data_IF_537729111946
#
_entry.id   IF_537729111946
#
_cell.length_a   1.000
_cell.length_b   1.000
_cell.length_c   1.000
_cell.angle_alpha   90.00
_cell.angle_beta   90.00
_cell.angle_gamma   90.00
#
_symmetry.space_group_name_H-M   'P 1'
#
loop_
_entity.id
_entity.type
_entity.pdbx_description
1 polymer ?
#
# COMPACT_ATOMS: atom_id res chain seq x y z
N UNK A 1 11.48 0.52 -6.43
CA UNK A 1 11.36 0.62 -5.30
C UNK A 1 10.44 1.09 -5.10
N UNK A 2 9.57 0.82 -4.37
CA UNK A 2 8.21 1.66 -3.92
C UNK A 2 8.17 3.13 -3.23
N UNK A 3 8.29 3.93 -3.67
CA UNK A 3 8.53 5.47 -2.56
C UNK A 3 7.30 5.08 -1.69
N UNK A 4 6.23 4.76 -2.72
CA UNK A 4 5.00 5.30 -1.86
C UNK A 4 5.45 4.20 -0.11
N UNK A 5 5.95 2.89 -0.13
CA UNK A 5 6.06 1.92 1.12
C UNK A 5 7.23 2.28 1.92
N UNK A 6 8.39 3.41 1.56
CA UNK A 6 9.40 4.18 1.97
C UNK A 6 8.86 5.20 2.93
N UNK A 7 7.90 6.06 2.57
CA UNK A 7 7.08 7.04 3.27
C UNK A 7 6.40 6.11 3.73
N UNK A 8 5.32 5.76 3.89
CA UNK A 8 4.59 4.99 4.71
C UNK A 8 5.38 4.70 5.87
N UNK A 9 6.47 4.18 5.82
CA UNK A 9 7.41 3.54 6.49
C UNK A 9 8.09 4.15 7.75
N UNK A 10 8.45 5.77 7.02
CA UNK A 10 8.73 6.96 7.22
C UNK A 10 7.48 7.82 8.04
N UNK A 11 6.36 7.38 8.00
CA UNK A 11 5.07 8.43 8.57
C UNK A 11 4.75 7.25 9.93
N UNK A 12 5.01 5.85 9.49
CA UNK A 12 4.75 5.08 11.30
C UNK A 12 5.80 5.75 11.95
N UNK A 13 7.37 5.81 11.61
CA UNK A 13 8.25 5.93 12.62
C UNK A 13 7.66 7.40 12.95
N UNK A 14 8.01 8.21 12.14
CA UNK A 14 7.26 9.62 13.00
C UNK A 14 6.45 9.90 13.92
N UNK A 15 5.55 9.35 14.23
CA UNK A 15 4.13 8.72 15.15
C UNK A 15 4.69 8.29 16.18
N UNK A 16 5.69 7.03 15.51
CA UNK A 16 6.36 6.08 17.16
C UNK A 16 7.54 6.84 18.01
N UNK A 17 8.45 7.80 17.29
CA UNK A 17 9.70 8.85 17.64
C UNK A 17 8.39 10.08 18.42
N UNK A 18 7.35 10.46 17.83
CA UNK A 18 6.82 11.80 18.22
C UNK A 18 7.79 12.79 17.45
N UNK A 19 8.51 12.49 16.36
CA UNK A 19 9.27 13.43 15.56
C UNK A 19 8.77 13.57 14.08
N UNK A 20 9.60 14.64 13.64
CA UNK A 20 8.71 15.37 12.32
C UNK A 20 9.30 14.57 11.12
N UNK A 21 8.35 14.52 10.12
CA UNK A 21 9.15 13.63 8.56
C UNK A 21 10.72 14.31 8.50
N UNK A 22 10.40 15.66 8.40
CA UNK A 22 12.03 16.46 8.01
C UNK A 22 13.18 15.76 8.51
N UNK A 23 12.98 15.68 10.20
CA UNK A 23 13.88 15.39 11.26
C UNK A 23 14.33 13.35 10.41
N UNK A 24 13.28 12.95 9.57
CA UNK A 24 13.30 11.26 9.41
C UNK A 24 13.99 11.31 7.78
N UNK A 25 13.74 12.33 6.95
CA UNK A 25 14.42 12.54 5.76
C UNK A 25 15.87 11.77 5.27
N UNK A 26 16.51 12.07 5.87
CA UNK A 26 17.72 10.86 6.11
C UNK A 26 17.51 9.47 5.51
N UNK A 27 16.33 8.84 6.00
CA UNK A 27 16.04 7.55 6.20
C UNK A 27 15.34 6.79 4.18
N UNK A 28 15.30 8.28 3.50
CA UNK A 28 14.60 8.02 2.29
C UNK A 28 15.30 7.36 1.52
N UNK A 29 16.53 7.26 1.87
CA UNK A 29 17.52 6.45 0.35
C UNK A 29 17.36 4.33 1.32
N UNK A 30 16.54 4.16 1.94
CA UNK A 30 16.72 2.46 2.55
C UNK A 30 15.93 2.02 2.08
N UNK A 31 15.64 0.76 1.93
CA UNK A 31 14.85 0.16 1.29
C UNK A 31 13.59 0.38 2.42
N UNK A 32 12.39 0.06 1.86
CA UNK A 32 11.33 -0.15 3.22
C UNK A 32 11.21 -1.27 3.81
N UNK A 33 11.47 -2.88 3.45
CA UNK A 33 11.75 -4.11 4.43
C UNK A 33 12.99 -3.25 5.48
N UNK A 34 13.73 -2.72 5.17
CA UNK A 34 14.70 -2.49 6.26
C UNK A 34 14.25 -1.18 7.20
N UNK A 35 13.71 -0.01 6.79
CA UNK A 35 12.88 0.65 7.69
C UNK A 35 11.82 0.07 8.66
N UNK A 36 10.69 -0.90 8.25
CA UNK A 36 9.66 -2.14 8.87
C UNK A 36 10.65 -2.49 9.84
N UNK A 37 11.72 -3.18 9.18
CA UNK A 37 12.58 -4.24 10.83
C UNK A 37 13.08 -3.27 11.54
N UNK A 38 13.70 -2.11 11.43
CA UNK A 38 14.37 -0.75 12.15
C UNK A 38 13.23 -0.43 12.69
N UNK A 39 11.90 -0.03 12.47
CA UNK A 39 11.05 0.19 13.06
C UNK A 39 10.71 -0.87 14.49
N UNK A 40 10.39 -2.03 14.02
CA UNK A 40 9.95 -3.08 14.86
C UNK A 40 11.55 -3.44 16.08
N UNK A 41 12.67 -3.20 15.75
CA UNK A 41 13.37 -3.00 16.60
C UNK A 41 13.43 -1.72 17.79
N UNK A 42 13.28 -0.75 17.27
CA UNK A 42 12.97 0.59 17.95
C UNK A 42 11.91 0.30 18.87
N UNK A 43 10.50 -0.83 18.41
CA UNK A 43 9.74 -0.54 19.40
C UNK A 43 10.14 -1.86 20.15
N UNK A 44 10.77 -2.91 20.04
CA UNK A 44 11.53 -3.79 20.75
C UNK A 44 12.44 -3.03 22.24
N UNK A 45 13.03 -2.58 21.47
CA UNK A 45 14.30 -1.54 22.21
C UNK A 45 13.09 -0.72 23.57
N UNK A 46 12.70 -0.34 23.01
CA UNK A 46 11.68 1.00 24.33
C UNK A 46 10.98 0.12 25.00
N UNK A 47 10.47 -1.12 24.72
CA UNK A 47 9.87 -1.94 25.89
C UNK A 47 10.85 -2.86 26.44
N UNK A 48 12.27 -3.16 25.58
CA UNK A 48 12.92 -3.84 26.25
C UNK A 48 13.91 -3.29 27.75
N UNK A 49 13.90 -2.13 27.60
CA UNK A 49 14.83 -1.55 28.59
C UNK A 49 13.85 -1.04 29.82
N UNK A 50 13.41 -1.41 30.54
CA UNK A 50 12.91 -1.81 31.62
C UNK A 50 11.84 -2.92 32.91
N UNK A 51 12.33 -3.71 31.75
CA UNK A 51 11.83 -5.64 32.29
C UNK A 51 12.09 -5.77 34.12
N UNK A 52 13.03 -5.58 34.71
CA UNK A 52 13.80 -6.00 35.85
C UNK A 52 12.89 -5.09 36.74
N UNK A 53 12.42 -3.78 36.84
CA UNK A 53 12.07 -3.40 37.82
C UNK A 53 10.55 -3.37 37.78
N UNK A 54 9.44 -3.47 36.53
CA UNK A 54 8.76 -3.50 36.80
C UNK A 54 7.73 -5.21 37.10
N UNK A 55 8.56 -6.15 37.58
CA UNK A 55 8.18 -7.82 37.49
C UNK A 55 7.87 -7.54 39.30
N UNK A 56 8.36 -6.69 39.67
CA UNK A 56 8.86 -6.66 41.38
C UNK A 56 7.16 -5.79 41.84
N UNK A 57 6.72 -4.94 40.82
CA UNK A 57 5.70 -4.39 41.48
C UNK A 57 4.05 -5.25 40.54
N UNK A 58 4.37 -6.23 39.40
CA UNK A 58 3.35 -7.17 39.28
C UNK A 58 3.05 -7.90 40.38
N UNK A 59 4.33 -8.75 41.37
CA UNK A 59 4.05 -9.33 42.37
C UNK A 59 3.23 -8.64 43.48
N UNK A 60 3.23 -7.50 44.04
CA UNK A 60 2.34 -7.10 44.60
C UNK A 60 0.77 -6.67 44.06
N UNK A 61 0.78 -6.64 42.98
CA UNK A 61 -0.74 -6.36 41.92
C UNK A 61 -1.30 -7.48 42.55
N UNK A 62 -0.75 -9.03 42.57
CA UNK A 62 -1.20 -10.00 43.31
C UNK A 62 -1.74 -10.51 43.67
N UNK A 63 -1.65 -9.57 44.75
CA UNK A 63 -1.95 -9.68 46.30
C UNK A 63 -2.84 -8.90 46.72
N UNK A 64 -3.73 -7.51 45.74
CA UNK A 64 -4.07 -6.64 46.04
C UNK A 64 -5.96 -7.18 45.61
N UNK A 65 -6.89 -6.70 46.47
CA UNK A 65 -8.03 -6.54 46.02
C UNK A 65 -8.46 -5.66 44.40
N UNK A 66 -8.76 -6.83 43.47
CA UNK A 66 -8.99 -6.02 42.41
C UNK A 66 -9.62 -4.80 42.38
N UNK A 67 -10.69 -4.24 43.26
CA UNK A 67 -11.64 -2.87 43.12
C UNK A 67 -10.41 -1.95 43.89
N UNK A 68 -9.40 -1.78 44.57
CA UNK A 68 -8.42 -1.37 44.88
C UNK A 68 -7.66 -0.89 44.18
N UNK A 69 -7.32 -2.03 43.25
CA UNK A 69 -6.05 -2.19 41.94
C UNK A 69 -6.55 -0.29 41.01
N UNK A 70 -8.49 -1.04 40.46
CA UNK A 70 -8.65 -0.40 39.66
C UNK A 70 -8.82 0.96 39.79
N UNK A 71 -8.87 1.31 41.35
CA UNK A 71 -8.84 2.58 42.10
C UNK A 71 -7.71 3.60 42.05
N UNK A 72 -6.73 2.76 42.31
CA UNK A 72 -5.14 2.75 41.91
C UNK A 72 -4.94 3.22 40.59
N UNK A 73 -5.24 2.13 40.01
CA UNK A 73 -5.05 2.93 37.97
C UNK A 73 -5.54 4.09 37.76
N UNK A 74 -6.95 3.97 38.23
CA UNK A 74 -7.67 5.06 37.66
C UNK A 74 -7.01 6.87 38.38
N UNK A 75 -6.40 6.66 39.42
CA UNK A 75 -6.40 8.19 40.33
C UNK A 75 -4.95 8.15 40.22
N UNK A 76 -4.29 6.97 40.38
CA UNK A 76 -2.51 7.24 40.69
C UNK A 76 -1.24 7.05 40.05
N UNK A 77 -1.90 5.96 39.15
CA UNK A 77 -1.13 5.45 38.19
C UNK A 77 -0.90 6.02 36.83
N UNK A 78 0.66 6.14 36.29
CA UNK A 78 0.27 6.43 34.58
C UNK A 78 0.18 5.55 33.83
N UNK A 79 -0.63 6.00 32.83
CA UNK A 79 -1.30 4.77 31.69
C UNK A 79 0.11 3.63 31.31
N UNK A 80 1.57 4.33 31.11
CA UNK A 80 2.54 4.03 31.09
C UNK A 80 2.76 2.91 31.54
N UNK A 81 2.78 3.07 33.39
CA UNK A 81 3.71 2.11 34.69
C UNK A 81 2.65 0.86 34.32
N UNK A 82 1.07 1.39 34.25
CA UNK A 82 0.21 0.21 34.31
C UNK A 82 0.51 -0.64 32.96
N UNK A 83 0.33 -0.08 31.98
CA UNK A 83 1.00 -1.52 30.66
C UNK A 83 2.34 -2.15 30.82
N UNK A 84 3.26 -1.08 31.50
CA UNK A 84 4.61 -2.52 31.73
C UNK A 84 4.29 -3.28 32.75
N UNK A 85 3.04 -2.98 33.76
CA UNK A 85 3.08 -4.00 35.13
C UNK A 85 2.17 -5.36 34.25
N UNK A 86 1.25 -4.91 33.32
CA UNK A 86 0.16 -5.89 32.84
C UNK A 86 1.25 -7.16 32.35
N UNK A 87 1.88 -6.71 31.66
CA UNK A 87 2.75 -7.44 30.52
C UNK A 87 3.14 -8.74 31.66
N UNK A 88 3.37 -8.72 32.57
CA UNK A 88 3.33 -9.24 34.12
C UNK A 88 2.36 -10.19 35.13
N UNK A 89 1.29 -9.58 34.36
CA UNK A 89 -0.23 -10.77 35.18
C UNK A 89 -0.70 -11.53 34.20
N UNK A 90 -1.64 -12.70 34.89
CA UNK A 90 -1.98 -13.41 33.98
C UNK A 90 -3.51 -12.88 33.44
N UNK A 91 -3.66 -13.43 32.40
CA UNK A 91 -4.86 -13.18 31.64
C UNK A 91 -6.52 -12.98 32.73
N UNK A 92 -6.35 -13.71 33.90
CA UNK A 92 -7.60 -13.65 34.51
C UNK A 92 -7.17 -12.58 35.67
N UNK A 93 -5.96 -12.21 36.15
CA UNK A 93 -5.88 -11.10 37.01
C UNK A 93 -6.31 -9.61 36.00
N UNK A 94 -6.19 -9.71 34.78
CA UNK A 94 -5.89 -8.33 34.25
C UNK A 94 -7.41 -8.13 33.59
N UNK A 95 -7.98 -9.36 33.62
CA UNK A 95 -9.51 -9.44 33.04
C UNK A 95 -10.72 -8.67 34.30
N UNK A 96 -9.71 -9.19 35.72
CA UNK A 96 -10.64 -8.93 36.85
C UNK A 96 -10.40 -7.32 37.27
N UNK A 97 -9.18 -6.52 36.86
CA UNK A 97 -9.06 -5.28 37.04
C UNK A 97 -9.82 -4.60 35.79
N UNK A 98 -9.41 -5.40 34.35
CA UNK A 98 -9.79 -4.32 33.63
C UNK A 98 -11.25 -4.18 33.34
N UNK A 99 -11.71 -5.02 33.86
CA UNK A 99 -13.49 -4.91 33.57
C UNK A 99 -14.24 -4.23 34.52
N UNK A 100 -13.14 -3.43 35.89
CA UNK A 100 -13.65 -1.86 36.98
C UNK A 100 -12.93 -1.03 35.70
N UNK A 101 -12.78 -1.05 34.82
CA UNK A 101 -12.00 0.03 34.58
C UNK A 101 -12.54 0.76 33.29
N UNK A 102 -12.67 2.39 33.33
CA UNK A 102 -13.74 2.94 32.34
C UNK A 102 -12.94 2.79 31.01
N UNK A 103 -13.92 2.93 30.27
CA UNK A 103 -13.44 2.86 28.74
C UNK A 103 -12.00 3.60 28.40
N UNK A 104 -11.99 5.10 28.55
CA UNK A 104 -10.92 5.96 28.58
C UNK A 104 -9.72 5.79 29.06
N UNK A 105 -9.75 4.97 30.74
CA UNK A 105 -8.30 4.67 31.13
C UNK A 105 -7.97 3.16 30.35
N UNK A 106 -8.78 2.86 29.88
CA UNK A 106 -8.17 1.33 29.31
C UNK A 106 -7.57 1.81 27.56
N UNK A 107 -8.12 2.48 27.02
CA UNK A 107 -8.24 3.72 26.18
C UNK A 107 -6.59 3.98 26.01
N UNK A 108 -6.40 4.53 27.06
CA UNK A 108 -4.81 5.28 27.32
C UNK A 108 -3.75 3.98 27.64
N UNK A 109 -4.01 2.93 28.62
CA UNK A 109 -3.02 2.07 28.75
C UNK A 109 -2.62 1.08 27.58
N UNK A 110 -3.80 1.12 26.45
CA UNK A 110 -3.90 0.72 25.28
C UNK A 110 -2.70 0.89 24.39
N UNK A 111 -2.22 2.50 24.25
CA UNK A 111 -1.30 2.96 23.94
C UNK A 111 -0.17 2.40 23.92
N UNK A 112 0.43 2.21 24.94
CA UNK A 112 1.44 1.52 25.68
C UNK A 112 1.39 0.29 25.69
N UNK A 113 0.25 -0.62 25.21
CA UNK A 113 0.29 -2.09 25.53
C UNK A 113 0.87 -2.75 24.34
N UNK A 114 1.37 -3.77 23.82
CA UNK A 114 1.66 -4.66 23.42
C UNK A 114 0.51 -5.72 22.68
N UNK A 115 -0.71 -4.99 21.83
CA UNK A 115 -1.46 -6.22 20.73
C UNK A 115 -1.72 -7.70 21.32
N UNK A 116 -0.36 -8.24 21.39
CA UNK A 116 0.23 -9.52 21.18
C UNK A 116 -0.40 -10.02 22.80
N UNK A 117 -0.18 -9.61 23.44
CA UNK A 117 -0.90 -9.69 25.25
C UNK A 117 -1.70 -9.87 25.79
N UNK A 118 -2.57 -8.47 24.49
CA UNK A 118 -3.82 -7.84 25.07
C UNK A 118 -5.16 -9.22 24.02
N UNK A 119 -4.59 -9.98 23.40
CA UNK A 119 -5.09 -11.28 23.07
C UNK A 119 -6.23 -11.98 23.51
N UNK A 120 -5.16 -12.52 24.24
CA UNK A 120 -6.29 -13.52 25.31
C UNK A 120 -7.40 -12.64 26.23
N UNK A 121 -6.89 -11.79 26.62
CA UNK A 121 -7.65 -10.70 27.33
C UNK A 121 -8.84 -10.23 27.04
N UNK A 122 -8.49 -9.45 25.51
CA UNK A 122 -9.93 -9.07 24.28
C UNK A 122 -10.85 -10.38 24.25
N UNK A 123 -10.48 -11.75 24.55
CA UNK A 123 -11.56 -13.04 24.26
C UNK A 123 -12.52 -12.71 25.81
N UNK A 124 -12.00 -12.12 26.75
CA UNK A 124 -12.86 -11.76 27.84
C UNK A 124 -13.92 -10.54 28.08
N UNK A 125 -13.74 -9.57 27.20
CA UNK A 125 -14.16 -8.50 26.32
C UNK A 125 -15.66 -8.22 25.92
N UNK A 126 -16.88 -7.46 26.42
CA UNK A 126 -18.02 -7.88 25.29
C UNK A 126 -17.58 -6.85 24.26
N UNK A 127 -18.47 -7.02 23.15
CA UNK A 127 -18.18 -6.25 22.18
C UNK A 127 -18.63 -4.55 22.09
N UNK A 128 -19.46 -4.51 23.31
CA UNK A 128 -19.77 -3.44 23.85
C UNK A 128 -18.35 -2.54 25.02
N UNK A 129 -17.84 -3.32 25.25
CA UNK A 129 -16.35 -2.65 25.70
C UNK A 129 -15.52 -2.57 24.70
N UNK A 130 -15.42 -3.41 24.15
CA UNK A 130 -14.25 -3.36 22.98
C UNK A 130 -15.00 -1.67 21.88
N UNK A 131 -16.36 -1.74 22.31
CA UNK A 131 -16.93 -0.40 21.19
C UNK A 131 -16.33 0.76 22.33
N UNK A 132 -16.59 1.18 23.47
CA UNK A 132 -16.51 1.94 24.34
C UNK A 132 -15.22 2.09 24.11
N UNK A 133 -13.99 1.33 24.34
CA UNK A 133 -12.96 1.81 23.93
C UNK A 133 -12.55 2.46 22.62
N UNK A 134 -12.93 1.95 21.58
CA UNK A 134 -12.89 2.23 20.13
C UNK A 134 -13.30 3.89 20.15
N UNK A 135 -14.32 3.77 20.47
CA UNK A 135 -15.09 5.39 20.31
C UNK A 135 -13.94 6.20 21.26
N UNK A 136 -13.44 5.72 22.47
CA UNK A 136 -12.44 6.76 23.19
C UNK A 136 -11.04 7.43 22.16
N UNK A 137 -10.70 6.24 21.80
CA UNK A 137 -9.90 6.16 20.69
C UNK A 137 -9.99 7.45 19.66
N UNK A 138 -10.74 6.96 18.78
CA UNK A 138 -11.50 7.48 17.47
C UNK A 138 -11.40 8.74 18.04
N UNK A 139 -11.91 9.82 19.02
CA UNK A 139 -12.44 10.64 19.72
C UNK A 139 -10.81 12.02 19.47
N UNK A 140 -9.91 11.20 19.92
CA UNK A 140 -8.92 11.27 20.09
C UNK A 140 -7.86 10.56 18.99
N UNK A 141 -8.20 10.88 18.08
CA UNK A 141 -7.80 10.18 16.52
C UNK A 141 -6.63 9.30 16.73
N UNK A 142 -6.64 8.22 17.95
CA UNK A 142 -5.63 7.38 18.26
C UNK A 142 -5.71 6.32 17.05
N UNK A 143 -5.29 6.54 15.55
CA UNK A 143 -5.68 5.62 14.50
C UNK A 143 -4.69 4.33 14.65
N UNK A 144 -3.19 5.07 15.10
CA UNK A 144 -2.37 4.12 15.48
C UNK A 144 -2.99 3.14 16.61
N UNK A 145 -3.36 3.26 17.40
CA UNK A 145 -3.63 2.28 18.57
C UNK A 145 -4.60 1.48 18.02
N UNK A 146 -5.38 1.96 17.13
CA UNK A 146 -6.71 1.38 16.74
C UNK A 146 -5.91 0.10 15.43
N UNK A 147 -4.96 0.52 14.70
CA UNK A 147 -4.46 -0.40 13.60
C UNK A 147 -3.61 -1.85 14.45
N UNK A 148 -3.27 -1.26 15.54
CA UNK A 148 -2.24 -2.28 15.80
C UNK A 148 -3.17 -3.13 16.22
N UNK A 149 -4.29 -3.20 17.24
CA UNK A 149 -5.64 -3.53 17.65
C UNK A 149 -6.30 -4.79 16.68
N UNK A 150 -6.68 -4.12 15.77
CA UNK A 150 -7.66 -4.68 14.93
C UNK A 150 -7.41 -5.88 14.44
N UNK A 151 -5.80 -6.39 14.02
CA UNK A 151 -5.53 -7.89 14.10
C UNK A 151 -5.93 -8.33 15.15
N UNK A 152 -6.18 -8.43 16.29
CA UNK A 152 -6.56 -9.15 17.24
C UNK A 152 -8.19 -9.36 17.32
N UNK A 153 -9.39 -8.94 17.38
CA UNK A 153 -10.39 -8.86 17.15
C UNK A 153 -10.70 -9.87 15.70
N UNK A 154 -12.32 -10.87 16.91
CA UNK A 154 -12.84 -11.06 15.55
C UNK A 154 -13.65 -10.63 14.58
N UNK A 155 -13.91 -10.88 13.53
CA UNK A 155 -14.74 -10.43 12.26
C UNK A 155 -16.07 -9.48 12.81
N UNK A 156 -16.92 -10.20 13.81
CA UNK A 156 -17.82 -9.75 14.10
C UNK A 156 -17.44 -8.46 15.16
N UNK A 157 -16.66 -8.23 16.32
CA UNK A 157 -16.23 -7.35 16.84
C UNK A 157 -15.66 -5.78 15.53
N UNK A 158 -14.90 -6.38 14.44
CA UNK A 158 -14.58 -5.76 13.26
C UNK A 158 -15.81 -5.05 12.79
N UNK A 159 -16.42 -5.72 12.39
CA UNK A 159 -17.59 -5.00 11.81
C UNK A 159 -18.73 -3.85 12.61
N UNK A 160 -18.49 -4.19 13.92
CA UNK A 160 -19.54 -3.62 14.96
C UNK A 160 -18.76 -2.07 15.36
N UNK A 161 -17.52 -2.36 15.32
CA UNK A 161 -16.60 -0.97 15.51
C UNK A 161 -16.66 -0.17 14.22
N UNK A 162 -16.29 -1.07 13.09
CA UNK A 162 -16.46 -0.68 12.03
C UNK A 162 -17.77 0.40 11.49
N UNK A 163 -18.85 0.27 12.23
CA UNK A 163 -20.19 1.21 11.98
C UNK A 163 -20.34 2.01 12.93
N UNK A 164 -19.44 2.39 14.30
CA UNK A 164 -19.22 3.47 14.54
C UNK A 164 -18.79 4.21 14.38
N UNK A 165 -17.44 3.90 13.18
CA UNK A 165 -16.74 5.15 12.61
C UNK A 165 -17.29 5.62 11.16
N UNK A 166 -17.68 7.08 11.54
CA UNK A 166 -18.42 7.63 10.66
C UNK A 166 -17.84 7.89 9.23
N UNK A 167 -16.50 8.25 9.14
CA UNK A 167 -15.84 8.67 8.12
C UNK A 167 -14.62 7.76 7.63
N UNK A 168 -14.80 7.22 6.18
CA UNK A 168 -14.11 6.75 5.84
C UNK A 168 -12.71 7.04 5.61
N UNK A 169 -12.42 8.06 5.37
CA UNK A 169 -10.82 8.75 6.20
C UNK A 169 -10.33 8.32 7.06
N UNK A 170 -11.08 8.08 8.31
CA UNK A 170 -10.66 7.74 9.94
C UNK A 170 -10.32 5.79 9.66
N UNK A 171 -11.66 5.25 8.90
CA UNK A 171 -10.86 3.81 8.31
C UNK A 171 -9.93 3.58 7.74
N UNK A 172 -9.34 4.65 7.00
CA UNK A 172 -7.98 4.65 5.72
C UNK A 172 -7.03 4.93 6.57
N UNK A 173 -7.37 5.88 7.85
CA UNK A 173 -6.14 6.15 8.81
C UNK A 173 -5.97 4.65 9.63
N UNK A 174 -6.87 3.61 9.97
CA UNK A 174 -6.84 2.96 10.93
C UNK A 174 -5.84 1.58 10.11
N UNK A 175 -6.44 1.69 8.66
CA UNK A 175 -6.37 0.63 8.01
C UNK A 175 -4.73 0.86 7.77
N UNK A 176 -3.51 2.18 7.26
CA UNK A 176 -2.71 2.44 7.08
C UNK A 176 -1.40 2.16 8.39
N UNK A 177 -1.99 2.06 9.81
CA UNK A 177 -1.18 1.25 10.79
C UNK A 177 -1.66 -0.13 11.10
N UNK A 178 -2.09 -0.74 9.94
CA UNK A 178 -2.46 -2.22 10.58
C UNK A 178 -1.13 -3.04 9.76
N UNK A 179 -0.40 -3.68 10.50
CA UNK A 179 1.27 -4.23 10.35
C UNK A 179 0.89 -5.73 9.36
N UNK A 180 0.00 -6.24 9.38
CA UNK A 180 0.01 -7.35 8.44
C UNK A 180 -0.96 -7.22 7.58
N UNK A 181 -0.39 -7.47 6.22
CA UNK A 181 -0.58 -7.93 5.04
C UNK A 181 -1.81 -8.28 4.38
N UNK A 182 -1.55 -9.86 5.02
CA UNK A 182 -2.82 -10.76 5.44
C UNK A 182 -3.96 -10.58 5.83
N UNK A 183 -3.58 -9.50 7.23
CA UNK A 183 -5.14 -8.88 7.71
C UNK A 183 -5.70 -7.60 7.17
N UNK A 184 -5.18 -7.03 6.36
CA UNK A 184 -5.68 -5.55 5.65
C UNK A 184 -6.52 -6.47 4.22
N UNK A 185 -5.80 -7.51 3.53
CA UNK A 185 -6.48 -8.27 2.63
C UNK A 185 -7.85 -8.50 2.96
N UNK A 186 -8.15 -9.46 4.64
CA UNK A 186 -8.93 -10.10 4.89
C UNK A 186 -10.21 -9.19 5.43
N UNK A 187 -9.54 -7.93 6.31
CA UNK A 187 -10.70 -6.68 6.47
C UNK A 187 -11.35 -6.09 5.45
N UNK A 188 -10.86 -6.29 4.14
CA UNK A 188 -11.32 -6.10 3.33
C UNK A 188 -13.12 -6.47 2.75
N UNK A 189 -12.91 -7.62 3.32
CA UNK A 189 -13.78 -8.89 2.54
C UNK A 189 -14.34 -8.65 3.94
N UNK A 190 -14.44 -8.44 5.11
CA UNK A 190 -15.13 -8.38 6.14
C UNK A 190 -16.09 -7.11 6.57
N UNK A 191 -15.22 -6.12 5.70
CA UNK A 191 -15.69 -4.95 5.82
C UNK A 191 -17.62 -4.71 4.40
N UNK A 192 -18.56 -4.12 4.95
CA UNK A 192 -19.48 -4.32 3.64
C UNK A 192 -18.92 -3.61 2.46
N UNK A 193 -19.34 -3.86 1.15
CA UNK A 193 -18.80 -3.37 -0.16
C UNK A 193 -19.08 -1.98 0.03
N UNK A 194 -20.39 -1.47 0.12
CA UNK A 194 -20.44 -0.04 -0.08
C UNK A 194 -19.31 0.67 0.90
N UNK A 195 -18.78 0.40 1.97
CA UNK A 195 -17.66 1.23 2.69
C UNK A 195 -16.69 0.94 1.70
N UNK A 196 -16.16 0.16 1.55
CA UNK A 196 -15.06 -0.28 0.09
C UNK A 196 -15.03 0.97 -0.72
N UNK A 197 -16.27 0.59 -1.59
CA UNK A 197 -16.86 1.61 -2.28
C UNK A 197 -16.66 3.58 -2.64
N UNK A 198 -17.25 3.60 -0.77
CA UNK A 198 -17.23 5.01 -0.13
C UNK A 198 -15.43 5.07 0.09
N UNK A 199 -14.88 4.43 0.54
CA UNK A 199 -13.40 5.02 0.79
C UNK A 199 -12.32 4.85 -1.14
N UNK A 200 -12.81 4.29 -1.91
CA UNK A 200 -12.63 4.76 -2.66
C UNK A 200 -12.61 6.22 -3.55
N UNK A 201 -14.25 6.35 -3.58
CA UNK A 201 -14.43 7.60 -3.65
C UNK A 201 -13.86 8.66 -3.02
N UNK A 202 -13.10 8.40 -1.82
CA UNK A 202 -12.23 9.62 -1.30
C UNK A 202 -11.32 10.38 -2.30
N UNK A 203 -10.85 9.71 -3.61
CA UNK A 203 -9.98 9.83 -4.55
C UNK A 203 -10.75 11.16 -5.62
N UNK A 204 -11.96 10.97 -5.12
CA UNK A 204 -12.34 11.75 -5.99
C UNK A 204 -12.87 13.37 -5.33
N UNK A 205 -12.80 13.02 -4.18
CA UNK A 205 -13.02 14.75 -3.11
C UNK A 205 -11.65 15.20 -2.65
N UNK A 206 -11.75 16.58 -3.32
CA UNK A 206 -10.67 16.67 -3.58
C UNK A 206 -9.91 17.71 -1.80
N UNK A 207 -11.05 17.79 -1.16
CA UNK A 207 -10.76 18.11 0.41
C UNK A 207 -10.24 17.09 1.24
N UNK A 208 -10.38 15.74 0.98
CA UNK A 208 -9.37 14.98 1.19
C UNK A 208 -8.11 14.33 1.03
N UNK A 209 -7.71 15.43 -0.23
CA UNK A 209 -6.16 15.02 -0.86
C UNK A 209 -5.22 14.61 0.24
N UNK A 210 -5.12 15.05 1.52
CA UNK A 210 -4.13 14.47 2.29
C UNK A 210 -4.03 12.98 2.46
N UNK A 211 -5.75 12.62 2.65
CA UNK A 211 -5.58 10.80 3.02
C UNK A 211 -5.02 10.00 1.44
N UNK A 212 -4.80 10.59 0.62
CA UNK A 212 -4.43 10.03 -0.80
C UNK A 212 -2.70 9.28 -0.58
N UNK A 213 -1.99 9.90 -0.15
CA UNK A 213 -0.23 9.01 -0.09
C UNK A 213 -0.50 7.96 0.74
N UNK A 214 -1.56 7.72 1.83
CA UNK A 214 -2.05 6.73 2.66
C UNK A 214 -2.51 5.90 1.90
N UNK A 215 -3.53 6.00 1.12
CA UNK A 215 -4.43 5.15 0.33
C UNK A 215 -3.38 4.58 -0.71
N UNK A 216 -2.61 5.18 -1.22
CA UNK A 216 -1.68 4.66 -2.59
C UNK A 216 -0.60 4.22 -1.79
N UNK A 217 -0.22 3.80 -0.69
CA UNK A 217 1.12 3.42 0.53
C UNK A 217 -0.12 2.33 0.58
N UNK A 218 -1.22 1.92 1.20
CA UNK A 218 -1.61 0.80 1.20
C UNK A 218 -2.03 -0.14 0.23
N UNK A 219 -2.07 0.54 -1.31
CA UNK A 219 -2.09 -0.32 -2.30
C UNK A 219 -0.89 -1.05 -2.79
N UNK A 220 0.56 -0.55 -2.43
CA UNK A 220 1.61 -1.60 -2.06
C UNK A 220 1.74 -2.64 -1.14
N UNK A 221 1.06 -2.25 -0.09
CA UNK A 221 1.47 -3.21 0.97
C UNK A 221 0.17 -4.60 0.63
N UNK A 222 -0.67 -3.91 -0.10
CA UNK A 222 -1.90 -5.45 -0.29
C UNK A 222 -1.65 -6.51 -1.19
N UNK A 223 -2.40 -7.60 -0.62
CA UNK A 223 -2.20 -8.76 -2.09
C UNK A 223 -2.66 -8.53 -3.59
N UNK A 224 -2.20 -9.29 -4.34
CA UNK A 224 -2.11 -8.58 -5.79
C UNK A 224 -3.87 -9.28 -6.25
N UNK A 225 -4.04 -10.01 -5.98
CA UNK A 225 -5.55 -10.25 -5.63
C UNK A 225 -6.41 -9.48 -5.26
N UNK A 226 -6.03 -8.96 -4.36
CA UNK A 226 -6.89 -7.67 -3.90
C UNK A 226 -6.49 -6.47 -4.15
N UNK A 227 -5.32 -5.94 -5.08
CA UNK A 227 -5.40 -4.74 -6.50
C UNK A 227 -5.82 -5.17 -7.27
N UNK A 228 -5.88 -6.23 -8.17
CA UNK A 228 -7.05 -6.32 -9.33
C UNK A 228 -8.49 -6.35 -8.59
N UNK A 229 -9.13 -6.78 -7.67
CA UNK A 229 -10.38 -6.53 -6.99
C UNK A 229 -11.07 -5.22 -6.72
N UNK A 230 -10.08 -4.26 -6.40
CA UNK A 230 -10.24 -2.99 -6.05
C UNK A 230 -10.12 -1.83 -7.18
N UNK A 231 -9.18 -1.82 -7.97
CA UNK A 231 -8.64 -1.56 -8.93
C UNK A 231 -10.20 -2.28 -9.86
N UNK A 232 -10.41 -3.05 -10.68
CA UNK A 232 -11.77 -3.65 -10.85
C UNK A 232 -12.99 -2.45 -10.48
N UNK A 233 -13.39 -2.69 -8.82
CA UNK A 233 -14.27 -1.46 -8.20
C UNK A 233 -13.94 -0.17 -8.44
N UNK A 234 -12.64 0.43 -8.80
CA UNK A 234 -12.55 1.62 -9.08
C UNK A 234 -13.14 2.16 -10.74
N UNK A 235 -13.01 1.06 -11.07
CA UNK A 235 -13.60 1.44 -12.52
C UNK A 235 -14.63 0.86 -13.09
N UNK A 236 -15.38 0.41 -12.16
CA UNK A 236 -16.74 0.11 -11.41
C UNK A 236 -17.81 1.40 -11.59
N UNK A 237 -16.58 2.57 -10.39
CA UNK A 237 -17.67 3.58 -10.53
C UNK A 237 -17.01 4.61 -11.33
N UNK A 238 -16.51 4.53 -12.36
CA UNK A 238 -16.77 5.07 -13.93
C UNK A 238 -15.33 6.21 -14.17
N UNK A 239 -15.77 7.05 -15.36
CA UNK A 239 -14.60 7.93 -16.10
C UNK A 239 -14.28 8.38 -14.58
N UNK A 240 -14.71 9.31 -13.99
CA UNK A 240 -14.65 10.77 -12.96
C UNK A 240 -13.71 10.23 -11.32
N UNK A 241 -13.65 9.19 -11.19
CA UNK A 241 -12.85 8.53 -10.25
C UNK A 241 -11.77 7.99 -10.71
N UNK A 242 -11.18 7.45 -12.17
CA UNK A 242 -10.09 6.69 -12.70
C UNK A 242 -9.29 8.14 -13.08
N UNK A 243 -10.22 9.18 -14.07
CA UNK A 243 -9.47 10.45 -14.16
C UNK A 243 -8.51 11.14 -12.84
N UNK A 244 -9.20 11.15 -11.66
CA UNK A 244 -8.79 11.67 -10.61
C UNK A 244 -7.74 10.53 -9.83
N UNK A 245 -7.70 9.72 -9.51
CA UNK A 245 -6.61 8.37 -9.73
C UNK A 245 -5.04 9.06 -10.32
N UNK A 246 -5.46 9.18 -11.97
CA UNK A 246 -4.55 9.99 -13.21
C UNK A 246 -3.92 11.27 -12.73
N UNK A 247 -4.59 11.69 -12.55
CA UNK A 247 -4.15 12.84 -11.97
C UNK A 247 -3.64 13.01 -10.35
N UNK A 248 -3.89 12.33 -9.59
CA UNK A 248 -3.08 11.84 -8.39
C UNK A 248 -1.74 11.45 -8.89
N UNK A 249 -1.63 9.97 -9.74
CA UNK A 249 -0.48 9.66 -10.41
C UNK A 249 0.63 10.81 -10.24
N UNK A 250 0.14 11.34 -11.53
CA UNK A 250 0.86 12.52 -12.22
C UNK A 250 1.32 13.41 -10.83
N UNK A 251 0.42 14.21 -10.68
CA UNK A 251 0.82 15.25 -9.76
C UNK A 251 1.84 15.05 -8.49
N UNK A 252 1.58 13.61 -7.95
CA UNK A 252 2.19 12.84 -6.86
C UNK A 252 3.67 12.27 -7.35
N UNK A 253 3.91 12.05 -8.93
CA UNK A 253 4.98 11.35 -9.65
C UNK A 253 4.94 9.79 -9.05
N UNK A 254 3.54 9.37 -9.31
CA UNK A 254 3.48 8.03 -8.65
C UNK A 254 3.14 6.88 -9.76
N UNK A 255 3.58 7.09 -10.69
CA UNK A 255 3.52 5.96 -12.10
C UNK A 255 4.33 4.52 -11.35
N UNK A 256 5.74 4.39 -11.36
CA UNK A 256 5.95 3.22 -10.55
C UNK A 256 5.30 2.54 -9.31
N UNK A 257 4.54 2.79 -9.39
CA UNK A 257 3.44 2.25 -8.15
C UNK A 257 2.12 1.83 -8.78
N UNK A 258 1.71 2.97 -9.65
CA UNK A 258 0.49 2.66 -10.51
C UNK A 258 0.30 1.60 -11.46
N UNK A 259 1.49 1.85 -12.29
CA UNK A 259 1.76 0.83 -13.48
C UNK A 259 1.42 -0.52 -13.31
N UNK A 260 2.16 -0.80 -12.40
CA UNK A 260 1.88 -2.53 -11.81
C UNK A 260 0.45 -2.85 -11.33
N UNK A 261 -0.32 -1.75 -10.58
CA UNK A 261 -1.48 -1.98 -10.61
C UNK A 261 -2.43 -2.36 -11.72
N UNK A 262 -2.46 -0.86 -12.63
CA UNK A 262 -2.93 -1.33 -14.02
C UNK A 262 -3.13 -2.67 -14.67
N UNK A 263 -1.43 -3.12 -14.81
CA UNK A 263 -1.02 -4.05 -15.01
C UNK A 263 -1.72 -5.71 -14.70
N UNK A 264 -2.42 -5.22 -13.90
CA UNK A 264 -2.95 -6.94 -12.52
C UNK A 264 -4.50 -6.24 -12.76
N UNK A 265 -5.22 -5.57 -13.44
CA UNK A 265 -6.72 -5.64 -13.73
C UNK A 265 -7.07 -6.41 -14.39
N UNK A 266 -8.60 -6.30 -14.25
CA UNK A 266 -9.05 -7.31 -15.31
C UNK A 266 -8.64 -6.67 -16.77
N UNK A 267 -8.76 -7.83 -17.52
CA UNK A 267 -9.00 -7.27 -19.40
C UNK A 267 -9.73 -6.20 -19.26
N UNK A 268 -10.96 -6.27 -19.08
CA UNK A 268 -11.75 -5.52 -19.04
C UNK A 268 -11.61 -4.22 -18.97
N UNK A 269 -11.49 -4.41 -17.20
CA UNK A 269 -10.51 -3.19 -16.58
C UNK A 269 -9.54 -2.52 -17.43
N UNK A 270 -8.29 -3.07 -17.95
CA UNK A 270 -7.15 -2.75 -18.50
C UNK A 270 -7.83 -2.12 -20.13
N UNK A 271 -8.29 -2.65 -20.80
CA UNK A 271 -9.01 -2.07 -22.15
C UNK A 271 -9.59 -0.63 -21.68
N UNK A 272 -10.53 -0.51 -20.36
CA UNK A 272 -11.05 0.66 -20.20
C UNK A 272 -10.24 1.97 -19.81
N UNK A 273 -9.39 1.46 -18.65
CA UNK A 273 -8.19 2.44 -18.23
C UNK A 273 -6.89 2.72 -19.75
N UNK A 274 -6.64 1.60 -20.43
CA UNK A 274 -6.13 2.29 -21.24
C UNK A 274 -6.25 2.72 -22.32
N UNK A 275 -7.66 3.38 -22.68
CA UNK A 275 -7.97 4.05 -23.34
C UNK A 275 -9.07 5.19 -22.89
N UNK A 276 -8.50 5.62 -22.22
CA UNK A 276 -8.75 6.64 -21.44
C UNK A 276 -8.61 7.97 -21.72
N UNK A 277 -9.19 9.28 -22.51
CA UNK A 277 -8.72 10.54 -23.06
C UNK A 277 -7.48 10.69 -22.25
N UNK A 278 -7.64 10.69 -21.08
CA UNK A 278 -6.28 11.03 -20.16
C UNK A 278 -4.86 10.34 -20.83
N UNK A 279 -5.05 9.28 -21.11
CA UNK A 279 -4.03 8.48 -20.96
C UNK A 279 -3.37 8.63 -23.24
N UNK A 280 -4.25 9.68 -23.72
CA UNK A 280 -3.86 10.12 -25.13
C UNK A 280 -3.16 11.62 -24.46
N UNK A 281 -2.79 12.24 -23.48
CA UNK A 281 -1.70 13.54 -23.07
C UNK A 281 -0.60 13.13 -23.40
N UNK A 282 0.36 13.47 -24.16
CA UNK A 282 2.15 13.38 -24.03
C UNK A 282 2.64 13.12 -22.49
N UNK A 283 2.26 14.38 -22.00
CA UNK A 283 2.66 14.41 -20.74
C UNK A 283 2.93 13.43 -19.80
N UNK A 284 1.35 12.85 -19.54
CA UNK A 284 1.24 11.66 -18.58
C UNK A 284 1.72 10.31 -19.75
N UNK A 285 1.65 9.85 -20.59
CA UNK A 285 2.73 9.25 -21.11
C UNK A 285 4.06 9.35 -21.16
N UNK A 286 4.16 10.61 -21.17
CA UNK A 286 6.14 10.72 -20.93
C UNK A 286 6.21 9.99 -18.92
N UNK A 287 5.46 10.52 -18.48
CA UNK A 287 5.82 10.22 -17.22
C UNK A 287 5.66 9.15 -17.24
N UNK A 288 4.62 8.16 -17.17
CA UNK A 288 4.45 6.49 -17.63
C UNK A 288 5.58 5.96 -18.29
N UNK A 289 6.18 6.63 -20.06
CA UNK A 289 7.39 5.33 -19.58
C UNK A 289 8.75 6.00 -19.05
N UNK A 290 8.82 7.24 -18.45
CA UNK A 290 9.85 7.37 -17.63
C UNK A 290 10.17 6.67 -16.48
N UNK A 291 8.88 6.26 -15.71
CA UNK A 291 8.75 5.32 -14.39
C UNK A 291 8.88 4.20 -15.19
N UNK A 292 8.53 3.85 -15.78
CA UNK A 292 8.88 2.66 -16.94
C UNK A 292 10.23 2.08 -17.01
N UNK A 293 11.06 2.83 -17.35
CA UNK A 293 12.25 2.87 -17.53
C UNK A 293 12.99 3.05 -16.42
N UNK A 294 12.83 3.84 -15.21
CA UNK A 294 13.63 4.40 -13.89
C UNK A 294 13.29 2.84 -13.23
N UNK A 295 12.12 2.20 -13.34
CA UNK A 295 11.83 1.35 -12.23
C UNK A 295 11.81 0.02 -13.00
N UNK A 296 12.52 -0.54 -13.71
CA UNK A 296 12.44 -1.70 -14.67
C UNK A 296 10.95 -2.12 -15.01
N UNK A 297 9.95 -1.32 -15.21
CA UNK A 297 8.21 -1.79 -15.64
C UNK A 297 7.78 -2.01 -16.95
N UNK A 298 9.07 -2.24 -17.32
CA UNK A 298 8.75 -2.20 -19.24
C UNK A 298 7.85 -3.58 -19.54
N UNK A 299 7.81 -4.64 -18.55
CA UNK A 299 7.03 -5.62 -18.65
C UNK A 299 5.59 -5.48 -18.71
N UNK A 300 4.92 -4.16 -17.46
CA UNK A 300 4.28 -4.01 -16.98
C UNK A 300 3.42 -3.10 -18.30
N UNK A 301 3.97 -1.87 -18.33
CA UNK A 301 3.81 -0.99 -19.58
C UNK A 301 3.44 -2.04 -20.75
N UNK A 302 4.07 -3.01 -21.25
CA UNK A 302 3.69 -3.91 -22.66
C UNK A 302 2.24 -4.26 -22.87
N UNK A 303 1.84 -4.55 -21.11
CA UNK A 303 0.68 -5.39 -20.49
C UNK A 303 -0.14 -3.74 -21.12
N UNK A 304 -0.05 -2.75 -20.27
CA UNK A 304 -1.09 -1.73 -20.50
C UNK A 304 -1.28 -1.34 -22.38
N UNK A 305 0.10 -1.35 -22.66
CA UNK A 305 0.25 -0.97 -23.93
C UNK A 305 -0.77 -1.68 -24.92
N UNK A 306 -0.91 -3.14 -24.78
CA UNK A 306 -1.38 -4.01 -25.25
C UNK A 306 -2.88 -3.94 -25.77
N UNK A 307 -3.53 -3.12 -24.63
CA UNK A 307 -4.94 -2.63 -24.71
C UNK A 307 -4.97 -1.38 -24.83
N UNK A 308 -4.22 -0.79 -25.50
CA UNK A 308 -4.16 0.79 -26.26
C UNK A 308 -4.63 0.84 -27.86
N UNK A 309 -5.38 1.71 -27.48
CA UNK A 309 -6.00 1.97 -29.17
C UNK A 309 -4.57 2.42 -30.01
N UNK A 310 -4.93 3.40 -31.78
CA UNK A 310 -3.99 3.45 -32.22
C UNK A 310 -3.49 4.58 -31.45
N UNK A 311 -4.16 5.64 -31.24
CA UNK A 311 -4.07 6.75 -30.79
C UNK A 311 -3.13 7.10 -29.97
N UNK A 312 -3.84 6.56 -28.83
CA UNK A 312 -3.09 5.98 -27.73
C UNK A 312 -1.20 5.48 -27.66
N UNK A 313 -1.65 4.47 -28.33
CA UNK A 313 0.24 3.89 -29.35
C UNK A 313 1.18 4.81 -29.74
N UNK A 314 0.18 5.55 -30.19
CA UNK A 314 0.99 6.51 -31.23
C UNK A 314 1.59 8.08 -30.42
N UNK A 315 0.64 8.06 -29.06
CA UNK A 315 1.74 9.38 -28.52
C UNK A 315 2.33 8.15 -27.40
N UNK A 316 2.65 7.16 -26.92
CA UNK A 316 3.62 5.86 -26.40
C UNK A 316 4.63 6.06 -27.30
N UNK A 317 4.48 5.75 -28.91
CA UNK A 317 5.75 5.46 -29.75
C UNK A 317 6.45 7.10 -29.78
N UNK A 318 5.92 8.07 -29.22
CA UNK A 318 6.10 9.69 -29.54
C UNK A 318 6.91 10.00 -28.31
N UNK A 319 6.32 9.41 -27.08
CA UNK A 319 7.20 8.94 -25.89
C UNK A 319 8.42 8.95 -26.01
N UNK A 320 8.54 7.42 -26.32
CA UNK A 320 9.82 6.77 -26.29
C UNK A 320 10.92 7.11 -27.49
N UNK A 321 10.51 7.67 -28.83
CA UNK A 321 11.19 8.10 -29.58
C UNK A 321 11.74 9.66 -28.84
N UNK A 322 11.49 10.02 -27.91
CA UNK A 322 12.45 11.20 -27.44
C UNK A 322 13.85 10.91 -26.39
N UNK A 323 13.53 9.88 -26.00
CA UNK A 323 14.48 9.11 -25.10
C UNK A 323 15.69 8.24 -25.61
N UNK A 324 16.61 8.26 -24.49
CA UNK A 324 17.66 7.27 -24.97
C UNK A 324 17.86 5.90 -25.41
N UNK A 325 18.92 5.49 -26.52
CA UNK A 325 19.00 4.26 -27.23
C UNK A 325 19.01 3.01 -25.77
N UNK A 326 18.95 3.19 -24.84
CA UNK A 326 19.23 2.44 -23.67
C UNK A 326 17.94 2.00 -23.23
N UNK A 327 16.78 3.10 -23.88
CA UNK A 327 15.38 2.55 -23.07
C UNK A 327 14.67 1.22 -24.07
N UNK A 328 15.50 1.30 -25.52
CA UNK A 328 14.86 0.73 -27.20
C UNK A 328 15.67 -1.00 -26.47
N UNK A 329 16.81 -1.01 -25.92
CA UNK A 329 17.31 -2.44 -25.02
C UNK A 329 16.07 -2.84 -23.91
N UNK A 330 15.73 -2.07 -23.29
CA UNK A 330 14.87 -2.13 -22.06
C UNK A 330 13.82 -2.74 -22.51
N UNK A 331 12.88 -1.90 -23.26
CA UNK A 331 12.11 -2.38 -24.21
C UNK A 331 12.40 -4.26 -24.62
N UNK A 332 13.15 -4.62 -25.92
CA UNK A 332 13.31 -5.18 -26.17
C UNK A 332 13.56 -6.59 -25.27
N UNK A 333 14.43 -6.30 -24.12
CA UNK A 333 14.45 -7.13 -22.73
C UNK A 333 12.82 -7.50 -22.46
N UNK A 334 12.19 -6.77 -21.91
CA UNK A 334 10.67 -7.15 -21.51
C UNK A 334 10.10 -7.32 -22.90
N UNK A 335 10.13 -7.46 -24.16
CA UNK A 335 9.49 -8.41 -25.25
C UNK A 335 9.62 -9.54 -25.02
N UNK A 336 10.60 -9.88 -25.15
CA UNK A 336 11.41 -11.13 -24.74
C UNK A 336 11.43 -12.15 -23.32
N UNK A 337 11.27 -11.05 -22.26
CA UNK A 337 10.67 -11.88 -21.05
C UNK A 337 9.01 -12.19 -20.98
N UNK A 338 8.40 -11.54 -21.84
CA UNK A 338 6.54 -11.75 -22.11
C UNK A 338 5.70 -12.34 -22.99
N UNK A 339 6.85 -12.43 -24.32
CA UNK A 339 6.72 -12.38 -25.53
C UNK A 339 5.58 -11.69 -26.10
N UNK A 340 5.72 -10.12 -25.94
CA UNK A 340 5.12 -9.13 -25.78
C UNK A 340 5.98 -8.34 -27.61
N UNK A 341 5.93 -9.15 -28.27
CA UNK A 341 6.53 -9.01 -29.67
C UNK A 341 5.66 -7.86 -30.67
N UNK A 342 4.70 -8.43 -30.62
CA UNK A 342 3.40 -7.75 -31.50
C UNK A 342 3.29 -6.42 -31.19
N UNK A 343 3.04 -6.07 -30.28
CA UNK A 343 2.73 -4.74 -29.64
C UNK A 343 3.84 -3.94 -29.70
N UNK A 344 5.41 -4.24 -29.13
CA UNK A 344 6.02 -4.21 -29.47
C UNK A 344 7.23 -3.61 -31.18
N UNK A 345 6.59 -4.50 -31.81
CA UNK A 345 6.74 -3.85 -33.06
C UNK A 345 5.78 -2.88 -33.08
N UNK A 346 4.33 -2.82 -33.36
CA UNK A 346 3.37 -2.10 -33.84
C UNK A 346 3.88 -0.49 -33.00
N UNK A 347 4.38 -0.58 -32.20
CA UNK A 347 4.99 0.73 -31.16
C UNK A 347 6.07 1.24 -32.35
N UNK A 348 7.06 0.07 -32.57
CA UNK A 348 8.56 0.49 -33.42
C UNK A 348 8.03 0.87 -34.68
N UNK A 349 7.42 0.37 -35.39
CA UNK A 349 6.90 1.26 -36.61
C UNK A 349 5.86 2.78 -36.70
N UNK A 350 5.60 3.38 -35.26
CA UNK A 350 5.38 4.42 -35.26
C UNK A 350 6.24 5.57 -35.08
N UNK A 351 7.53 5.39 -35.05
CA UNK A 351 8.39 6.14 -34.29
C UNK A 351 8.85 6.40 -35.44
N UNK A 352 10.03 7.50 -35.54
CA UNK A 352 10.53 8.20 -36.50
C UNK A 352 11.81 7.03 -37.12
N UNK A 353 12.08 7.06 -38.72
CA UNK A 353 12.82 6.12 -39.22
C UNK A 353 13.76 6.01 -38.46
N UNK A 354 14.67 7.06 -37.93
CA UNK A 354 16.10 6.74 -37.17
C UNK A 354 16.32 6.01 -35.86
N UNK A 355 14.66 6.25 -35.41
CA UNK A 355 14.64 5.01 -34.36
C UNK A 355 14.46 3.75 -34.61
N UNK A 356 13.63 3.49 -35.47
CA UNK A 356 13.09 2.24 -35.85
C UNK A 356 14.91 1.62 -36.80
N UNK A 357 15.52 2.41 -36.89
CA UNK A 357 16.91 1.82 -37.44
C UNK A 357 17.59 1.17 -36.03
N UNK A 358 17.77 2.29 -34.99
CA UNK A 358 18.17 1.69 -33.70
C UNK A 358 17.74 0.64 -33.01
N UNK A 359 16.39 0.70 -32.75
CA UNK A 359 15.71 -0.77 -33.25
C UNK A 359 16.25 -1.63 -33.51
N UNK A 360 16.26 -1.88 -35.24
CA UNK A 360 17.25 -2.85 -35.91
C UNK A 360 18.26 -3.63 -35.24
N UNK A 361 19.21 -2.35 -35.35
CA UNK A 361 20.74 -2.62 -34.71
C UNK A 361 20.42 -3.47 -33.82
N UNK A 362 19.59 -2.97 -32.90
CA UNK A 362 19.38 -3.90 -31.21
C UNK A 362 18.94 -5.41 -31.44
N UNK A 363 17.88 -5.42 -32.27
CA UNK A 363 17.30 -6.99 -32.77
C UNK A 363 18.45 -7.59 -32.92
N UNK A 364 18.98 -7.36 -34.53
CA UNK A 364 19.87 -7.85 -35.15
C UNK A 364 21.06 -8.60 -33.63
N UNK A 365 21.24 -7.86 -32.72
CA UNK A 365 22.41 -8.57 -31.85
C UNK A 365 21.55 -9.73 -31.23
N UNK A 366 20.48 -9.24 -30.88
CA UNK A 366 19.33 -9.99 -29.89
C UNK A 366 19.19 -11.43 -30.73
N UNK A 367 18.76 -11.48 -31.96
CA UNK A 367 18.59 -12.64 -32.71
C UNK A 367 19.48 -13.44 -32.99
N UNK A 368 20.87 -13.49 -33.23
CA UNK A 368 22.16 -13.94 -33.13
C UNK A 368 22.21 -15.12 -32.13
N UNK A 369 21.52 -14.89 -30.79
CA UNK A 369 21.77 -15.61 -29.63
C UNK A 369 20.72 -16.54 -29.39
N UNK A 370 19.45 -16.12 -29.96
CA UNK A 370 18.46 -16.73 -30.10
C UNK A 370 18.14 -18.44 -30.81
N UNK A 371 17.05 -19.30 -30.54
CA UNK A 371 16.98 -20.34 -31.06
C UNK A 371 16.33 -20.02 -32.37
N UNK A 372 16.09 -21.20 -33.44
CA UNK A 372 15.45 -21.51 -34.72
C UNK A 372 14.49 -21.10 -34.85
N UNK A 373 13.10 -21.29 -34.01
CA UNK A 373 12.02 -21.26 -34.24
C UNK A 373 11.58 -19.91 -32.99
N UNK A 374 12.22 -19.00 -32.19
CA UNK A 374 11.92 -17.74 -31.88
C UNK A 374 12.69 -16.76 -33.23
N UNK A 375 13.46 -17.34 -33.76
CA UNK A 375 14.15 -16.19 -35.07
C UNK A 375 13.21 -16.08 -35.68
N UNK A 376 12.42 -17.48 -36.63
CA UNK A 376 11.54 -17.17 -37.60
C UNK A 376 10.71 -16.68 -37.05
N UNK A 377 10.58 -16.35 -35.73
CA UNK A 377 8.54 -15.97 -35.39
C UNK A 377 9.03 -14.28 -35.36
N UNK A 378 9.94 -13.99 -35.02
CA UNK A 378 10.25 -12.48 -34.76
C UNK A 378 10.86 -12.12 -36.14
N UNK A 379 11.59 -13.04 -37.14
CA UNK A 379 11.20 -12.23 -38.41
C UNK A 379 10.25 -12.04 -39.34
N UNK A 380 8.89 -13.07 -39.17
CA UNK A 380 8.04 -13.11 -39.85
C UNK A 380 6.61 -11.85 -38.96
N UNK A 381 7.41 -11.22 -37.63
CA UNK A 381 6.84 -10.24 -37.18
C UNK A 381 7.67 -9.13 -37.69
N UNK A 382 8.60 -8.81 -38.07
CA UNK A 382 9.47 -7.25 -38.77
C UNK A 382 8.59 -7.26 -40.00
N UNK A 383 8.92 -8.29 -41.00
CA UNK A 383 8.29 -7.92 -41.90
C UNK A 383 7.01 -7.51 -42.44
N UNK A 384 6.17 -8.32 -41.40
CA UNK A 384 4.55 -8.32 -41.18
C UNK A 384 4.61 -6.24 -40.53
N UNK A 385 5.80 -6.41 -39.81
CA UNK A 385 5.06 -4.38 -39.35
C UNK A 385 6.08 -3.60 -39.94
N UNK A 386 6.59 -4.04 -41.40
CA UNK A 386 7.07 -3.31 -42.23
C UNK A 386 8.45 -2.64 -41.72
N UNK A 387 8.90 -3.04 -40.34
CA UNK A 387 10.39 -2.57 -40.13
C UNK A 387 11.71 -3.45 -40.88
N UNK A 388 11.54 -2.42 -42.16
CA UNK A 388 12.71 -2.84 -43.26
C UNK A 388 13.96 -2.46 -42.73
N UNK A 389 15.73 -3.02 -43.40
CA UNK A 389 16.91 -2.65 -43.34
C UNK A 389 16.72 -1.54 -44.62
N UNK A 390 16.62 -0.38 -44.43
CA UNK A 390 17.56 0.47 -45.33
C UNK A 390 18.77 -0.20 -45.55
N UNK A 391 19.18 -0.81 -46.69
CA UNK A 391 20.68 -1.27 -47.34
C UNK A 391 21.20 -0.18 -47.57
#
# INVERSE_FOLDING_TARGET
MTRLAVHAEIIKLTQILNVSEQQLAFLIPLAPESLRQFRFAIIELLQSQQKTRFRYLAAWVNWLPSRLTAIMVKQLFDPFIVAQIAVHLSTENLYRIAKHLPAHTLASISVYLDPRLARELLAYFTTHQIKDIAQVLLQQKDFVTMGRFVGMLSDEVVQDVAQIIEKESDLLEIAFYIESRERIDHLVHVLPKERIIKTLLIVSDPTQRLVWPKLLALMSHIGYELKQELGDLAVQQGEIVINAIIQAAQEDQLWEDMLPVVACLSEQAQSYVANLPALRQVEIIKSIVEAADECDLWTDMLVVVNYMQNEARQVVATAIAQIDIKVLHHIAYASLLRSQWEVTFDIVRRMPLEKQQQCQQILNTYMQQLDVETYQYLDGLLERYQIYSSS
#
